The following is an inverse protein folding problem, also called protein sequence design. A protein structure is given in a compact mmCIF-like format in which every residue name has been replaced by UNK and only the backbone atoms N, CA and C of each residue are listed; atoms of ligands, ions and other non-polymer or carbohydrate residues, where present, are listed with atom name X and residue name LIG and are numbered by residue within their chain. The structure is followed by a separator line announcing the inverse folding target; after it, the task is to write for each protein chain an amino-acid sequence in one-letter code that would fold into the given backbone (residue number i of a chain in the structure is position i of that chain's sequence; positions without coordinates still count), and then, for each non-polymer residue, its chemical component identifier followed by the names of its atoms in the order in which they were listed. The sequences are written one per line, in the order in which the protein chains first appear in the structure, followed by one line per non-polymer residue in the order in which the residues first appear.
data_IF_452840765575
#
_entry.id   IF_452840765575
#
_cell.length_a   1.000
_cell.length_b   1.000
_cell.length_c   1.000
_cell.angle_alpha   90.00
_cell.angle_beta   90.00
_cell.angle_gamma   90.00
#
_symmetry.space_group_name_H-M   'P 1'
#
loop_
_entity.id
_entity.type
_entity.pdbx_description
1 polymer ?
#
# COMPACT_ATOMS: atom_id res chain seq x y z
N UNK A 1 -56.02 1.05 4.73
CA UNK A 1 -55.09 2.31 4.27
C UNK A 1 -53.62 1.14 4.61
N UNK A 2 -52.71 0.51 4.41
CA UNK A 2 -51.29 -0.08 4.90
C UNK A 2 -50.63 0.70 4.00
N UNK A 3 -49.73 2.38 4.22
CA UNK A 3 -48.72 2.85 4.12
C UNK A 3 -47.66 2.06 4.06
N UNK A 4 -47.27 1.33 2.74
CA UNK A 4 -46.19 0.76 2.69
C UNK A 4 -45.11 1.54 2.56
N UNK A 5 -44.12 1.62 3.85
CA UNK A 5 -43.11 2.29 3.63
C UNK A 5 -42.33 1.40 2.95
N UNK A 6 -41.30 2.40 1.85
CA UNK A 6 -41.26 2.00 1.31
C UNK A 6 -39.53 2.09 2.11
N UNK A 7 -38.93 1.49 2.45
CA UNK A 7 -37.79 1.12 3.56
C UNK A 7 -36.46 1.82 2.14
N UNK A 8 -36.17 2.84 2.19
CA UNK A 8 -34.64 3.51 1.91
C UNK A 8 -33.93 3.09 2.45
N UNK A 9 -33.05 1.78 1.77
CA UNK A 9 -31.92 1.81 2.08
C UNK A 9 -30.64 2.49 1.89
N UNK A 10 -29.94 3.04 2.58
CA UNK A 10 -28.52 3.92 1.97
C UNK A 10 -27.87 2.62 1.99
N UNK A 11 -26.72 3.09 0.64
CA UNK A 11 -25.61 2.04 0.26
C UNK A 11 -24.98 1.87 1.47
N UNK A 12 -24.43 2.13 2.51
CA UNK A 12 -24.30 2.12 3.77
C UNK A 12 -25.10 1.21 4.49
N UNK A 13 -26.02 0.38 4.64
CA UNK A 13 -26.81 -0.21 4.92
C UNK A 13 -26.53 -1.39 4.15
N UNK A 14 -26.53 -1.35 2.87
CA UNK A 14 -26.50 -2.42 1.85
C UNK A 14 -25.00 -3.01 2.09
N UNK A 15 -23.91 -2.21 1.90
CA UNK A 15 -22.65 -3.10 2.18
C UNK A 15 -22.53 -4.06 3.58
N UNK A 16 -23.26 -3.08 4.65
CA UNK A 16 -23.72 -3.89 5.79
C UNK A 16 -23.78 -5.44 5.92
N UNK A 17 -25.47 -5.22 5.12
CA UNK A 17 -25.78 -6.67 4.89
C UNK A 17 -24.69 -7.67 3.67
N UNK A 18 -24.16 -7.24 2.83
CA UNK A 18 -23.12 -7.76 2.29
C UNK A 18 -22.63 -8.39 2.77
N UNK A 19 -21.70 -7.05 3.86
CA UNK A 19 -20.58 -8.31 4.60
C UNK A 19 -21.30 -9.06 5.98
N UNK A 20 -22.26 -8.88 6.47
CA UNK A 20 -23.21 -9.79 7.07
C UNK A 20 -23.12 -11.33 6.06
N UNK A 21 -23.64 -11.17 5.47
CA UNK A 21 -23.59 -12.44 4.15
C UNK A 21 -22.58 -12.93 4.22
N UNK A 22 -21.65 -12.18 3.97
CA UNK A 22 -19.76 -12.64 3.18
C UNK A 22 -19.09 -13.67 5.16
N UNK A 23 -19.56 -13.08 6.28
CA UNK A 23 -19.22 -13.77 7.11
C UNK A 23 -19.82 -15.27 7.21
N UNK A 24 -21.36 -15.24 7.69
CA UNK A 24 -21.84 -16.46 7.11
C UNK A 24 -21.13 -17.73 6.18
N UNK A 25 -21.24 -17.06 5.46
CA UNK A 25 -20.51 -18.08 3.92
C UNK A 25 -19.14 -18.18 4.14
N UNK A 26 -18.74 -17.72 5.32
CA UNK A 26 -17.27 -18.38 5.19
C UNK A 26 -17.71 -19.05 6.99
N UNK A 27 -18.34 -19.12 7.32
CA UNK A 27 -18.79 -20.01 8.90
C UNK A 27 -18.13 -18.51 10.04
N UNK A 28 -17.93 -17.59 9.62
CA UNK A 28 -17.19 -16.75 10.70
C UNK A 28 -18.57 -15.78 11.71
N UNK A 29 -18.37 -15.45 12.95
CA UNK A 29 -19.42 -14.56 13.38
C UNK A 29 -18.26 -13.08 13.39
N UNK A 30 -19.08 -12.52 13.46
CA UNK A 30 -18.31 -11.19 13.74
C UNK A 30 -18.09 -11.42 15.70
N UNK A 31 -17.07 -10.61 15.55
CA UNK A 31 -17.11 -10.06 17.57
C UNK A 31 -18.31 -9.34 17.88
N UNK A 32 -18.49 -9.57 19.23
CA UNK A 32 -19.45 -8.67 19.77
C UNK A 32 -19.08 -7.35 19.84
N UNK A 33 -20.09 -5.93 19.77
CA UNK A 33 -21.18 -6.33 20.02
C UNK A 33 -21.65 -6.65 18.26
N UNK A 34 -21.48 -6.68 17.56
CA UNK A 34 -21.84 -6.91 16.22
C UNK A 34 -22.50 -8.22 15.79
N UNK A 35 -22.33 -9.07 16.54
CA UNK A 35 -23.31 -10.77 16.75
C UNK A 35 -24.31 -10.26 17.20
N UNK A 36 -24.79 -9.57 17.82
CA UNK A 36 -25.94 -9.19 18.69
C UNK A 36 -26.84 -8.18 18.48
N UNK A 37 -26.34 -7.17 18.42
CA UNK A 37 -27.08 -5.66 18.30
C UNK A 37 -27.97 -6.12 16.32
N UNK A 38 -29.20 -4.93 16.56
CA UNK A 38 -29.61 -5.16 15.50
C UNK A 38 -28.98 -3.82 14.46
N UNK A 39 -28.83 -5.18 13.33
CA UNK A 39 -27.93 -3.74 12.28
C UNK A 39 -27.80 -4.77 11.05
N UNK A 40 -27.69 -3.70 9.78
CA UNK A 40 -27.89 -4.45 8.48
C UNK A 40 -26.50 -5.52 7.98
N UNK A 41 -25.49 -5.55 9.30
CA UNK A 41 -24.67 -6.69 8.99
C UNK A 41 -25.19 -7.97 9.60
N UNK A 42 -25.99 -8.14 10.87
CA UNK A 42 -26.91 -9.09 11.29
C UNK A 42 -27.65 -9.38 10.72
N UNK A 43 -28.88 -8.56 9.86
CA UNK A 43 -29.48 -9.30 9.36
C UNK A 43 -28.86 -10.05 7.70
N UNK A 44 -27.98 -9.49 7.26
CA UNK A 44 -27.19 -9.94 6.20
C UNK A 44 -26.09 -11.84 6.73
N UNK A 45 -25.97 -11.39 7.81
CA UNK A 45 -25.50 -12.43 8.50
C UNK A 45 -26.83 -13.48 9.05
N UNK A 46 -27.33 -13.52 9.12
CA UNK A 46 -28.78 -14.02 9.50
C UNK A 46 -29.28 -15.39 8.12
N UNK A 47 -29.22 -13.75 7.31
CA UNK A 47 -29.72 -14.31 6.00
C UNK A 47 -28.98 -15.56 5.40
N UNK A 48 -27.63 -14.64 5.57
CA UNK A 48 -26.50 -16.10 5.06
C UNK A 48 -26.45 -17.44 5.46
N UNK A 49 -26.53 -17.67 6.87
CA UNK A 49 -26.57 -18.61 7.77
C UNK A 49 -27.57 -19.53 7.49
N UNK A 50 -28.99 -19.03 7.27
CA UNK A 50 -30.66 -19.44 6.39
C UNK A 50 -29.95 -20.31 4.66
N UNK A 51 -29.13 -19.58 4.13
CA UNK A 51 -28.76 -19.75 2.67
C UNK A 51 -27.76 -21.01 2.87
N UNK A 52 -26.81 -21.12 3.81
CA UNK A 52 -25.04 -22.20 3.62
C UNK A 52 -25.83 -22.92 4.40
N UNK A 53 -26.35 -22.43 5.54
CA UNK A 53 -26.61 -23.77 6.19
C UNK A 53 -25.06 -24.41 6.85
N UNK A 54 -24.82 -25.52 6.33
CA UNK A 54 -22.90 -26.54 7.18
C UNK A 54 -22.60 -26.00 6.22
N UNK A 55 -22.78 -25.90 4.54
CA UNK A 55 -21.67 -25.12 3.66
C UNK A 55 -21.53 -24.27 3.36
N UNK A 56 -19.84 -24.14 4.32
CA UNK A 56 -19.67 -23.06 4.27
C UNK A 56 -18.11 -23.14 3.93
N UNK A 57 -17.54 -21.84 2.96
CA UNK A 57 -16.14 -21.85 2.71
C UNK A 57 -15.39 -21.89 3.98
N UNK A 58 -14.21 -22.69 3.61
CA UNK A 58 -12.89 -22.27 4.81
C UNK A 58 -12.40 -20.99 5.20
N UNK A 59 -12.33 -20.17 6.39
CA UNK A 59 -11.84 -19.21 6.73
C UNK A 59 -10.01 -19.49 7.30
N UNK A 60 -9.63 -18.98 5.91
CA UNK A 60 -8.24 -18.43 6.10
C UNK A 60 -7.60 -17.54 6.70
N UNK A 61 -6.17 -17.37 6.95
CA UNK A 61 -6.00 -16.28 7.70
C UNK A 61 -6.83 -14.57 7.25
N UNK A 62 -6.40 -14.81 5.94
CA UNK A 62 -6.42 -13.49 4.72
C UNK A 62 -8.04 -13.24 4.87
N UNK A 63 -8.68 -14.38 4.96
CA UNK A 63 -10.35 -14.16 5.08
C UNK A 63 -10.67 -13.95 5.97
N UNK A 64 -10.24 -13.99 7.19
CA UNK A 64 -10.36 -13.51 8.73
C UNK A 64 -9.91 -11.94 8.40
N UNK A 65 -8.64 -11.50 7.93
CA UNK A 65 -7.90 -9.89 8.25
C UNK A 65 -8.84 -9.17 6.80
N UNK A 66 -9.54 -10.10 5.70
CA UNK A 66 -10.07 -9.14 4.72
C UNK A 66 -11.80 -8.80 5.37
N UNK A 67 -12.31 -10.02 6.33
CA UNK A 67 -13.45 -9.15 6.69
C UNK A 67 -13.06 -8.28 7.86
N UNK A 68 -12.09 -8.49 8.92
CA UNK A 68 -11.80 -7.53 9.36
C UNK A 68 -11.99 -6.43 9.34
N UNK A 69 -11.08 -5.89 8.40
CA UNK A 69 -10.72 -4.71 7.53
C UNK A 69 -12.14 -3.89 6.59
N UNK A 70 -13.19 -5.32 6.58
CA UNK A 70 -14.39 -4.40 6.13
C UNK A 70 -15.28 -3.77 7.06
N UNK A 71 -15.18 -4.60 8.13
CA UNK A 71 -16.11 -3.94 9.51
C UNK A 71 -15.42 -2.97 9.81
N UNK A 72 -14.21 -2.56 10.15
CA UNK A 72 -13.60 -1.66 10.37
C UNK A 72 -13.84 -0.32 9.57
N UNK A 73 -13.91 -1.01 7.93
CA UNK A 73 -14.36 0.25 6.77
C UNK A 73 -15.48 0.60 7.56
N UNK A 74 -16.82 -0.35 7.36
CA UNK A 74 -18.11 -0.31 7.43
C UNK A 74 -18.42 0.57 8.48
N UNK A 75 -18.03 0.15 10.27
CA UNK A 75 -18.51 1.30 10.85
C UNK A 75 -17.75 2.64 10.89
N UNK A 76 -16.54 3.03 10.17
CA UNK A 76 -16.19 4.38 9.93
C UNK A 76 -16.80 4.82 8.77
N UNK A 77 -17.67 4.49 8.39
CA UNK A 77 -18.37 5.04 6.46
C UNK A 77 -17.14 4.79 5.46
N UNK A 78 -15.72 3.75 5.95
CA UNK A 78 -15.16 4.50 4.46
C UNK A 78 -15.17 3.23 4.08
N UNK A 79 -15.22 3.75 2.33
CA UNK A 79 -15.10 2.32 1.12
C UNK A 79 -14.07 1.55 1.45
N UNK A 80 -14.59 0.39 0.25
CA UNK A 80 -13.79 -0.30 -0.10
C UNK A 80 -13.79 -0.87 -1.10
N UNK A 81 -13.18 -0.99 -2.12
CA UNK A 81 -13.12 -1.85 -3.30
C UNK A 81 -12.98 -3.09 -3.86
N UNK A 82 -14.06 -3.93 -3.75
CA UNK A 82 -14.14 -4.87 -3.43
C UNK A 82 -13.87 -6.21 -4.81
N UNK A 83 -13.76 -5.22 -5.79
CA UNK A 83 -13.17 -6.14 -6.79
C UNK A 83 -11.26 -7.02 -6.52
N UNK A 84 -10.47 -5.28 -6.50
CA UNK A 84 -9.38 -6.00 -6.27
C UNK A 84 -8.45 -5.95 -4.53
N UNK A 85 -9.27 -5.77 -4.00
CA UNK A 85 -9.14 -5.90 -2.24
C UNK A 85 -9.87 -6.93 -2.14
N UNK A 86 -9.29 -8.28 -2.25
CA UNK A 86 -9.71 -9.20 -1.84
C UNK A 86 -8.85 -10.30 -1.01
N UNK A 87 -9.08 -11.13 -0.25
CA UNK A 87 -7.81 -11.80 0.10
C UNK A 87 -6.53 -12.32 -0.23
N UNK A 88 -6.66 -12.75 -1.71
CA UNK A 88 -5.00 -12.97 -2.64
C UNK A 88 -4.49 -11.69 -2.77
N UNK A 89 -5.30 -10.46 -2.52
CA UNK A 89 -4.67 -8.84 -2.64
C UNK A 89 -3.94 -8.56 -1.23
N UNK A 90 -4.45 -9.17 -0.03
CA UNK A 90 -3.93 -9.08 1.29
C UNK A 90 -2.88 -10.22 1.56
N UNK A 91 -3.12 -11.10 1.05
CA UNK A 91 -1.83 -12.08 0.84
C UNK A 91 -0.64 -11.23 0.09
N UNK A 92 -1.14 -11.11 -0.77
CA UNK A 92 0.68 -10.02 -1.54
C UNK A 92 0.84 -8.88 -0.64
N UNK A 93 0.01 -8.19 -0.42
CA UNK A 93 0.61 -7.22 1.00
C UNK A 93 1.34 -7.43 2.07
N UNK A 94 1.53 -8.61 2.26
CA UNK A 94 1.93 -9.50 3.33
C UNK A 94 3.14 -8.67 3.94
N UNK A 95 4.03 -8.22 5.19
CA UNK A 95 4.99 -8.68 5.14
C UNK A 95 5.50 -8.91 6.69
N UNK A 96 6.97 -9.01 6.80
CA UNK A 96 7.09 -9.91 7.73
C UNK A 96 7.40 -8.86 8.86
N UNK A 97 8.00 -7.59 8.37
CA UNK A 97 8.57 -6.86 9.55
C UNK A 97 7.60 -5.39 8.80
N UNK A 98 7.60 -4.55 9.82
CA UNK A 98 6.67 -3.28 9.54
C UNK A 98 8.09 -2.32 8.55
N UNK A 99 7.56 -1.76 7.24
CA UNK A 99 8.37 -0.50 6.96
C UNK A 99 8.94 0.14 7.32
N UNK A 100 8.47 1.05 8.55
CA UNK A 100 8.28 2.08 9.40
C UNK A 100 9.01 1.95 10.69
N UNK A 101 8.25 0.72 11.48
CA UNK A 101 9.42 0.25 12.64
C UNK A 101 10.82 -0.38 12.44
N UNK A 102 10.47 -0.98 11.06
CA UNK A 102 11.32 -2.15 11.05
C UNK A 102 11.44 -3.27 12.29
N UNK A 103 10.23 -3.57 12.96
CA UNK A 103 9.74 -4.36 14.22
C UNK A 103 9.28 -5.70 13.53
N UNK A 104 9.35 -6.60 13.66
CA UNK A 104 8.47 -8.38 13.19
C UNK A 104 7.24 -8.13 13.24
N UNK A 105 6.28 -7.89 12.42
CA UNK A 105 4.57 -8.25 12.78
C UNK A 105 4.41 -9.34 13.18
N UNK A 106 3.51 -9.04 14.12
CA UNK A 106 2.87 -10.04 14.71
C UNK A 106 1.40 -10.16 14.58
N UNK A 107 0.61 -10.93 15.08
CA UNK A 107 -1.02 -11.30 14.92
C UNK A 107 -1.72 -11.76 16.18
N UNK A 108 -2.52 -11.07 15.87
CA UNK A 108 -3.34 -11.03 17.36
C UNK A 108 -2.91 -11.15 18.80
N UNK A 109 -1.80 -10.47 18.81
CA UNK A 109 -1.40 -10.25 20.44
C UNK A 109 -1.86 -9.48 20.54
N UNK A 110 -2.53 -8.64 19.94
CA UNK A 110 -2.89 -6.54 20.47
C UNK A 110 -1.96 -6.11 20.68
N UNK A 111 -0.91 -6.29 20.56
CA UNK A 111 0.30 -5.69 20.43
C UNK A 111 0.46 -4.45 19.49
N UNK A 112 1.82 -3.60 20.09
CA UNK A 112 2.43 -2.79 18.99
C UNK A 112 2.56 -3.05 17.76
N UNK A 113 3.02 -4.08 17.72
CA UNK A 113 3.37 -5.28 16.85
C UNK A 113 2.60 -5.60 15.28
N UNK A 114 1.38 -5.74 15.92
CA UNK A 114 0.45 -5.93 15.64
C UNK A 114 0.32 -5.55 13.83
N UNK A 115 0.28 -7.15 12.94
CA UNK A 115 0.03 -6.31 11.73
C UNK A 115 -1.60 -5.62 11.47
N UNK A 116 -1.37 -4.21 10.37
CA UNK A 116 -2.29 -3.37 10.60
C UNK A 116 -2.06 -3.06 8.86
N UNK A 117 -3.40 -3.33 8.43
CA UNK A 117 -3.16 -2.76 6.81
C UNK A 117 -3.60 -0.89 6.93
N UNK A 118 -2.61 -0.73 6.65
CA UNK A 118 -2.69 1.20 6.22
C UNK A 118 -3.49 1.66 5.16
N UNK A 119 -4.19 2.50 4.82
CA UNK A 119 -4.58 3.54 3.48
C UNK A 119 -3.40 4.34 3.67
N UNK A 120 -2.64 4.34 2.70
CA UNK A 120 -0.97 5.18 1.96
C UNK A 120 -1.72 6.52 2.22
N UNK A 121 -2.48 6.41 1.43
CA UNK A 121 -3.08 8.04 1.11
C UNK A 121 -4.41 8.14 1.97
N UNK A 122 -4.56 8.74 2.87
CA UNK A 122 -5.74 8.60 3.92
C UNK A 122 -7.02 9.15 3.61
N UNK A 123 -7.20 10.27 2.27
CA UNK A 123 -8.40 10.26 1.41
C UNK A 123 -8.65 9.67 0.26
N UNK A 124 -8.47 8.81 0.48
CA UNK A 124 -8.78 7.77 -0.32
C UNK A 124 -9.41 6.11 0.36
N UNK A 125 -10.25 5.58 -0.37
CA UNK A 125 -11.14 4.10 0.51
C UNK A 125 -9.75 3.40 0.48
N UNK A 126 -10.20 1.98 1.26
CA UNK A 126 -9.40 0.77 0.93
C UNK A 126 -9.81 0.07 -0.37
N UNK A 127 -8.49 0.59 -1.22
CA UNK A 127 -8.45 0.28 -3.02
C UNK A 127 -6.91 -0.50 -3.19
N UNK A 128 -6.89 -0.86 -4.21
CA UNK A 128 -5.55 -1.93 -4.34
C UNK A 128 -4.78 -0.31 -4.94
N UNK A 129 -3.62 -0.75 -4.69
CA UNK A 129 -2.88 0.54 -5.00
C UNK A 129 -2.14 1.20 -4.21
N UNK A 130 -3.26 1.18 -2.91
CA UNK A 130 -3.29 2.46 -2.07
C UNK A 130 -2.87 1.61 -0.38
N UNK A 131 -2.81 0.88 -0.27
CA UNK A 131 -2.64 -0.57 0.91
C UNK A 131 -1.30 -0.59 1.08
N UNK A 132 -0.81 -1.07 2.31
CA UNK A 132 0.28 -1.26 3.04
C UNK A 132 0.19 -1.99 4.24
N UNK A 133 1.06 -3.00 4.65
CA UNK A 133 1.01 -3.47 5.77
C UNK A 133 2.10 -3.06 6.62
N UNK A 134 1.34 -2.74 8.09
CA UNK A 134 2.28 -2.05 8.99
C UNK A 134 1.91 -2.88 10.32
N UNK A 135 2.77 -2.28 11.27
CA UNK A 135 2.86 -2.15 12.78
C UNK A 135 1.43 -1.06 12.95
N UNK A 136 0.36 -1.78 13.95
CA UNK A 136 -0.52 -0.88 14.83
C UNK A 136 0.12 0.24 15.44
N UNK A 137 1.34 0.33 15.62
CA UNK A 137 2.07 1.15 16.35
C UNK A 137 2.14 2.40 15.11
N UNK A 138 2.51 2.51 13.83
CA UNK A 138 2.97 3.33 12.80
C UNK A 138 1.46 3.32 12.52
N UNK A 139 0.68 2.59 11.99
CA UNK A 139 -0.61 3.00 11.22
C UNK A 139 -1.23 4.25 12.46
N UNK A 140 -1.24 3.81 14.15
CA UNK A 140 -1.66 4.78 14.43
C UNK A 140 -1.38 5.64 14.58
N UNK A 141 0.05 6.17 14.95
CA UNK A 141 1.01 7.33 14.94
C UNK A 141 0.79 7.89 13.77
N UNK A 142 1.10 7.75 12.24
CA UNK A 142 0.47 7.79 11.15
C UNK A 142 -0.86 8.90 10.63
N UNK A 143 -2.21 8.29 11.57
CA UNK A 143 -3.07 8.49 12.18
C UNK A 143 -3.57 9.15 10.30
N UNK A 144 -3.93 10.07 10.29
CA UNK A 144 -4.36 11.06 8.88
C UNK A 144 -3.54 11.33 8.73
N UNK A 145 -2.19 11.65 8.96
CA UNK A 145 -0.65 12.32 8.12
C UNK A 145 -0.50 11.98 7.13
N UNK A 146 -0.39 12.49 5.82
CA UNK A 146 0.24 12.19 4.44
C UNK A 146 1.21 12.73 4.09
N UNK A 147 2.05 13.09 3.21
CA UNK A 147 3.14 13.42 2.66
C UNK A 147 3.90 14.59 3.72
N UNK A 148 2.88 15.59 3.53
CA UNK A 148 3.08 17.11 3.65
C UNK A 148 3.05 16.81 5.54
N UNK A 149 2.45 16.67 5.92
CA UNK A 149 2.21 16.50 7.23
C UNK A 149 3.71 15.52 8.03
N UNK A 150 3.59 14.50 7.64
CA UNK A 150 4.70 13.71 8.06
C UNK A 150 5.93 14.37 7.55
N UNK A 151 6.53 15.26 6.69
CA UNK A 151 7.75 15.80 6.40
C UNK A 151 7.45 16.98 7.51
N UNK A 152 6.32 17.47 7.51
CA UNK A 152 6.49 18.64 8.69
C UNK A 152 6.82 18.35 10.19
N UNK A 153 6.53 17.28 10.71
CA UNK A 153 6.44 16.87 11.98
C UNK A 153 8.07 16.48 11.65
N UNK A 154 8.85 15.59 11.02
CA UNK A 154 10.15 15.42 10.25
C UNK A 154 10.85 17.10 10.91
N UNK A 155 10.66 17.88 10.27
CA UNK A 155 11.45 19.31 10.08
C UNK A 155 11.41 19.88 11.48
N UNK A 156 9.97 20.03 12.06
CA UNK A 156 9.63 20.32 13.80
C UNK A 156 10.67 19.76 14.51
N UNK A 157 10.51 18.08 14.48
CA UNK A 157 11.46 17.20 15.28
C UNK A 157 13.24 17.59 15.29
N UNK A 158 13.35 17.91 13.91
CA UNK A 158 14.71 18.29 13.62
C UNK A 158 15.38 19.59 14.29
N UNK A 159 14.62 20.66 14.11
CA UNK A 159 14.54 21.77 14.54
C UNK A 159 14.83 21.63 16.26
N UNK A 160 13.88 20.90 16.56
CA UNK A 160 13.50 21.15 18.11
C UNK A 160 14.79 19.83 18.73
N UNK A 161 15.86 19.45 17.99
CA UNK A 161 16.79 18.34 18.48
C UNK A 161 15.44 17.07 19.25
N UNK A 162 14.84 17.12 18.54
CA UNK A 162 13.99 15.88 19.52
C UNK A 162 14.19 14.49 18.62
N UNK A 163 14.61 13.45 19.48
CA UNK A 163 14.75 11.85 18.70
C UNK A 163 13.25 11.22 18.10
N UNK A 164 12.08 11.64 19.11
CA UNK A 164 10.80 11.14 18.96
C UNK A 164 9.62 12.45 18.88
N UNK A 165 8.50 12.23 18.59
CA UNK A 165 7.15 12.70 18.64
C UNK A 165 5.86 12.07 17.79
N UNK A 166 4.86 11.88 18.89
CA UNK A 166 3.78 11.43 18.46
C UNK A 166 3.91 10.28 17.82
N UNK A 167 4.82 9.38 19.23
CA UNK A 167 4.82 7.79 19.14
C UNK A 167 5.72 6.77 18.02
N UNK A 168 6.09 7.76 17.27
CA UNK A 168 7.59 7.18 16.12
C UNK A 168 8.77 8.26 16.97
N UNK A 169 9.93 7.61 16.31
CA UNK A 169 11.45 8.06 15.69
C UNK A 169 11.26 8.80 14.89
N UNK A 170 12.49 9.93 14.88
CA UNK A 170 12.85 10.82 13.92
C UNK A 170 12.62 9.86 12.32
N UNK A 171 13.74 9.13 12.59
CA UNK A 171 13.91 7.86 11.70
C UNK A 171 12.70 7.76 10.77
N UNK A 172 11.66 6.83 11.92
CA UNK A 172 10.44 6.50 12.00
C UNK A 172 9.54 7.61 10.61
N UNK A 173 9.46 8.54 11.33
CA UNK A 173 8.69 9.53 10.46
C UNK A 173 9.38 9.50 9.34
N UNK A 174 10.12 10.01 8.64
CA UNK A 174 10.85 10.21 7.63
C UNK A 174 10.87 9.23 6.86
N UNK A 175 10.19 7.76 7.17
CA UNK A 175 9.92 6.73 6.35
C UNK A 175 8.62 7.13 6.16
N UNK A 176 7.92 7.37 6.90
CA UNK A 176 6.66 7.51 7.21
C UNK A 176 6.01 8.58 5.55
N UNK A 177 7.06 9.81 5.90
CA UNK A 177 6.93 10.78 4.47
C UNK A 177 7.05 9.93 3.22
N UNK A 178 8.29 9.10 3.22
CA UNK A 178 8.58 8.05 1.90
C UNK A 178 7.46 7.73 1.42
N UNK A 179 7.32 6.65 2.35
CA UNK A 179 5.93 6.29 2.24
C UNK A 179 4.60 7.08 1.92
N UNK A 180 4.41 7.88 2.45
CA UNK A 180 2.90 8.59 1.82
C UNK A 180 3.65 9.24 0.42
N UNK A 181 4.68 9.43 0.22
CA UNK A 181 5.27 10.17 -1.54
C UNK A 181 5.02 9.04 -2.50
N UNK A 182 5.11 7.97 -2.15
CA UNK A 182 4.78 6.89 -3.22
C UNK A 182 3.14 7.01 -4.12
N UNK A 183 1.93 7.53 -3.39
CA UNK A 183 0.90 7.77 -3.36
C UNK A 183 0.27 9.43 -3.73
N UNK A 184 1.72 10.31 -3.53
CA UNK A 184 1.07 11.46 -3.63
C UNK A 184 1.55 12.03 -4.69
N UNK A 185 0.87 12.87 -5.49
CA UNK A 185 1.67 13.45 -6.84
C UNK A 185 2.30 14.71 -6.70
N UNK A 186 3.59 14.38 -7.03
CA UNK A 186 4.87 15.11 -6.62
C UNK A 186 5.37 16.15 -8.11
N UNK A 187 6.17 17.31 -8.09
CA UNK A 187 7.02 17.51 -9.39
C UNK A 187 8.04 16.91 -9.35
N UNK A 188 8.44 16.46 -10.41
CA UNK A 188 9.66 15.88 -10.42
C UNK A 188 10.98 16.02 -9.89
N UNK A 189 11.34 17.22 -9.54
CA UNK A 189 12.61 18.08 -8.60
C UNK A 189 11.88 17.33 -7.29
N UNK A 190 11.04 17.96 -6.94
CA UNK A 190 10.31 17.41 -5.19
C UNK A 190 11.21 15.69 -4.95
N UNK A 191 10.26 14.93 -6.06
CA UNK A 191 10.52 13.54 -6.08
C UNK A 191 11.63 12.88 -5.98
N UNK A 192 12.52 13.77 -6.89
CA UNK A 192 13.68 13.13 -7.21
C UNK A 192 14.71 13.39 -5.62
N UNK A 193 14.21 14.98 -5.00
CA UNK A 193 15.23 15.16 -3.64
C UNK A 193 14.75 14.28 -2.48
N UNK A 194 13.55 13.26 -3.00
CA UNK A 194 13.29 12.33 -1.73
C UNK A 194 14.65 10.73 -1.53
N UNK A 195 14.45 10.42 -0.33
CA UNK A 195 15.75 9.57 -0.18
C UNK A 195 15.17 8.52 0.07
N UNK A 196 15.26 7.27 -0.65
CA UNK A 196 14.43 6.00 -0.60
C UNK A 196 14.12 5.32 0.66
N UNK A 197 13.93 5.54 1.83
CA UNK A 197 14.26 5.36 2.95
C UNK A 197 12.94 4.08 3.58
N UNK A 198 12.68 3.36 2.55
CA UNK A 198 11.36 2.35 2.60
C UNK A 198 11.18 2.13 1.13
N UNK A 199 11.97 0.99 0.60
CA UNK A 199 11.55 0.35 -1.06
C UNK A 199 9.78 0.19 -0.48
N UNK A 200 9.31 0.59 -1.93
CA UNK A 200 7.77 0.67 -1.65
C UNK A 200 7.50 -0.92 -1.46
N UNK A 201 6.03 -0.98 -0.64
CA UNK A 201 5.46 -2.25 -0.29
C UNK A 201 4.97 -2.87 -1.36
N UNK A 202 4.51 -4.17 -1.33
CA UNK A 202 4.18 -4.55 -2.25
C UNK A 202 2.57 -4.20 -2.98
N UNK A 203 2.62 -4.38 -4.64
CA UNK A 203 1.35 -3.81 -4.95
C UNK A 203 0.94 -2.09 -4.49
N UNK A 204 1.87 -1.37 -4.07
CA UNK A 204 1.10 -0.03 -3.56
C UNK A 204 2.08 0.25 -4.88
N UNK A 205 1.17 1.59 -5.71
CA UNK A 205 0.95 2.16 -6.73
C UNK A 205 2.38 3.57 -6.58
N UNK A 206 3.38 4.02 -7.85
CA UNK A 206 4.03 4.79 -7.74
C UNK A 206 3.96 5.75 -8.43
N UNK A 207 2.80 6.59 -8.16
CA UNK A 207 2.89 7.92 -8.87
C UNK A 207 4.00 9.14 -9.17
N UNK A 208 4.87 8.59 -9.00
CA UNK A 208 6.14 9.72 -9.65
C UNK A 208 6.89 8.79 -10.00
N UNK A 209 7.45 8.88 -11.48
CA UNK A 209 7.91 7.97 -12.40
C UNK A 209 9.73 8.05 -11.46
N UNK A 210 9.92 9.00 -10.69
CA UNK A 210 11.74 8.87 -10.50
C UNK A 210 11.37 8.00 -9.11
N UNK A 211 10.89 7.72 -8.70
CA UNK A 211 10.49 7.18 -6.95
C UNK A 211 10.53 5.50 -7.81
N UNK A 212 9.73 5.13 -8.99
CA UNK A 212 9.78 3.97 -9.53
C UNK A 212 10.91 3.47 -10.20
N UNK A 213 12.07 4.33 -10.83
CA UNK A 213 13.24 4.57 -11.08
C UNK A 213 14.16 4.08 -9.72
N UNK A 214 13.78 5.20 -8.65
CA UNK A 214 14.97 4.66 -7.84
C UNK A 214 14.74 3.24 -7.47
N UNK A 215 13.24 2.54 -6.96
CA UNK A 215 13.35 1.75 -6.44
C UNK A 215 13.41 0.54 -6.91
N UNK A 216 13.40 0.81 -8.48
CA UNK A 216 13.73 -0.18 -9.56
C UNK A 216 15.12 -0.41 -9.53
N UNK A 217 15.98 0.55 -9.16
CA UNK A 217 17.86 0.31 -9.22
C UNK A 217 18.21 -0.12 -7.97
N UNK A 218 17.70 0.28 -6.93
CA UNK A 218 17.52 -0.29 -5.13
C UNK A 218 17.33 -1.92 -5.63
N UNK A 219 16.06 -2.33 -6.54
CA UNK A 219 16.18 -3.55 -5.86
C UNK A 219 17.07 -4.43 -6.82
N UNK A 220 17.75 -3.83 -7.91
CA UNK A 220 18.96 -4.97 -8.67
C UNK A 220 20.14 -5.21 -7.27
N UNK A 221 20.05 -4.48 -6.23
CA UNK A 221 21.02 -4.74 -5.58
C UNK A 221 20.67 -6.33 -4.15
N UNK A 222 19.41 -6.51 -4.71
CA UNK A 222 18.85 -7.08 -3.78
C UNK A 222 18.58 -8.59 -4.23
N UNK A 223 19.22 -9.26 -5.70
CA UNK A 223 19.32 -10.09 -6.08
C UNK A 223 20.67 -10.52 -6.93
N UNK A 224 20.83 -11.84 -6.59
CA UNK A 224 22.16 -12.53 -7.33
C UNK A 224 22.33 -11.96 -8.78
N UNK A 225 23.35 -11.45 -9.29
CA UNK A 225 23.49 -11.54 -10.69
C UNK A 225 23.92 -9.70 -10.81
N UNK A 226 23.49 -8.99 -9.48
CA UNK A 226 23.29 -7.42 -9.92
C UNK A 226 24.05 -6.93 -10.67
N UNK A 227 25.15 -7.07 -10.56
CA UNK A 227 26.50 -6.36 -11.68
C UNK A 227 25.74 -6.13 -12.81
N UNK A 228 25.88 -7.71 -13.39
CA UNK A 228 25.15 -7.77 -14.67
C UNK A 228 23.63 -6.93 -15.29
N UNK A 229 22.79 -7.27 -14.51
CA UNK A 229 21.73 -6.40 -15.04
C UNK A 229 21.75 -5.14 -14.63
N UNK A 230 22.68 -4.42 -13.79
CA UNK A 230 23.08 -2.85 -13.76
C UNK A 230 23.98 -2.65 -14.75
N UNK A 231 24.74 -3.46 -15.04
CA UNK A 231 25.59 -3.10 -16.84
C UNK A 231 24.74 -3.04 -17.34
N UNK A 232 23.58 -3.84 -17.78
CA UNK A 232 22.84 -3.97 -18.79
C UNK A 232 22.00 -3.19 -18.55
N UNK A 233 21.29 -1.98 -18.03
CA UNK A 233 20.75 -1.14 -17.19
C UNK A 233 21.36 -0.23 -18.02
N UNK A 234 22.22 0.40 -17.24
CA UNK A 234 23.14 0.59 -17.68
C UNK A 234 23.42 1.23 -19.35
N UNK A 235 22.98 0.14 -20.11
CA UNK A 235 23.12 0.45 -21.33
C UNK A 235 22.00 0.89 -22.25
N UNK A 236 21.22 0.79 -21.52
CA UNK A 236 19.43 1.21 -21.94
C UNK A 236 19.44 2.97 -21.56
N UNK A 237 20.47 3.62 -21.25
CA UNK A 237 20.26 5.43 -20.84
C UNK A 237 21.35 5.95 -22.05
N UNK A 238 20.39 6.38 -22.49
CA UNK A 238 20.98 7.90 -23.64
C UNK A 238 21.97 8.12 -23.56
N UNK A 239 22.74 8.61 -24.26
CA UNK A 239 24.15 9.32 -24.26
C UNK A 239 24.96 9.01 -23.58
N UNK A 240 25.89 9.79 -23.13
CA UNK A 240 27.04 9.19 -22.26
C UNK A 240 26.77 10.52 -20.84
N UNK A 241 27.01 11.88 -21.36
CA UNK A 241 26.26 12.88 -19.96
C UNK A 241 25.36 11.46 -19.06
N UNK A 242 24.28 10.59 -19.05
CA UNK A 242 23.54 9.95 -18.80
C UNK A 242 23.99 8.89 -17.78
N UNK A 243 24.89 8.57 -18.72
CA UNK A 243 25.38 7.05 -18.36
C UNK A 243 26.56 7.33 -17.03
N UNK A 244 27.09 8.22 -17.66
CA UNK A 244 28.20 8.96 -16.44
C UNK A 244 27.53 9.25 -15.13
N UNK A 245 26.72 9.74 -14.90
CA UNK A 245 26.23 10.32 -14.00
C UNK A 245 25.61 9.25 -13.06
N UNK A 246 24.43 8.07 -13.83
CA UNK A 246 24.37 6.97 -13.21
C UNK A 246 25.61 6.09 -12.45
N UNK A 247 26.69 6.07 -13.03
CA UNK A 247 27.76 5.24 -12.83
C UNK A 247 27.99 6.18 -11.70
N UNK A 248 28.58 7.46 -11.50
CA UNK A 248 28.43 8.31 -10.72
C UNK A 248 27.47 8.21 -9.20
N UNK A 249 26.30 8.30 -9.26
CA UNK A 249 25.58 7.49 -8.50
C UNK A 249 25.78 6.46 -8.18
N UNK A 250 25.86 5.17 -8.81
CA UNK A 250 25.96 3.79 -8.06
C UNK A 250 27.06 3.28 -7.77
N UNK A 251 28.16 4.10 -8.02
CA UNK A 251 29.78 4.22 -7.34
C UNK A 251 29.70 4.64 -6.12
N UNK A 252 28.66 5.57 -5.50
CA UNK A 252 28.36 6.31 -4.15
C UNK A 252 27.71 5.45 -3.13
N UNK A 253 26.71 4.98 -3.62
CA UNK A 253 25.13 3.83 -3.40
C UNK A 253 26.32 2.76 -2.93
N UNK A 254 26.64 1.80 -3.89
CA UNK A 254 27.00 -0.02 -3.99
C UNK A 254 27.78 0.02 -2.77
N UNK A 255 29.11 0.78 -2.07
CA UNK A 255 29.95 0.79 -1.08
C UNK A 255 29.10 0.72 0.33
N UNK A 256 28.08 1.66 0.27
CA UNK A 256 26.90 1.82 1.74
C UNK A 256 26.40 0.82 2.09
N UNK A 257 26.14 -0.34 0.84
CA UNK A 257 25.00 -1.49 0.65
C UNK A 257 25.96 -2.68 1.26
N UNK A 258 27.29 -2.28 0.74
CA UNK A 258 28.31 -3.49 1.33
C UNK A 258 28.83 -3.45 2.22
N UNK A 259 29.46 -2.03 2.92
CA UNK A 259 29.67 -1.71 4.77
C UNK A 259 28.52 -2.13 5.51
N UNK A 260 27.23 -2.59 4.99
CA UNK A 260 26.30 -3.03 6.02
C UNK A 260 26.45 -4.73 6.27
N UNK A 261 27.32 -5.63 5.38
CA UNK A 261 27.86 -6.96 5.65
C UNK A 261 27.15 -7.67 3.98
N UNK A 262 27.56 -8.45 3.65
CA UNK A 262 27.04 -9.74 3.20
C UNK A 262 26.28 -10.58 4.31
N UNK A 263 24.83 -10.53 3.68
CA UNK A 263 23.94 -11.32 4.80
C UNK A 263 22.72 -12.08 3.92
N UNK A 264 22.77 -12.96 4.13
CA UNK A 264 21.96 -14.36 3.39
C UNK A 264 20.22 -13.96 4.41
N UNK A 265 20.05 -12.81 4.78
CA UNK A 265 18.77 -12.31 5.48
C UNK A 265 18.36 -11.33 4.59
N UNK A 266 17.25 -11.53 3.74
CA UNK A 266 16.66 -10.97 2.57
C UNK A 266 16.16 -9.79 2.97
N UNK A 267 15.84 -9.90 4.70
CA UNK A 267 15.18 -8.53 5.55
C UNK A 267 16.14 -7.55 6.26
N UNK A 268 17.70 -7.69 6.11
CA UNK A 268 18.91 -7.07 6.51
C UNK A 268 19.69 -6.56 5.39
N UNK A 269 19.56 -7.28 4.45
CA UNK A 269 19.87 -6.71 2.97
C UNK A 269 19.31 -5.34 2.58
N UNK A 270 17.70 -5.84 2.68
CA UNK A 270 17.02 -4.65 2.30
C UNK A 270 16.67 -3.65 2.97
N UNK A 271 17.33 -3.52 4.60
CA UNK A 271 17.79 -2.45 5.05
C UNK A 271 18.88 -1.73 4.97
N UNK A 272 19.83 -2.29 4.47
CA UNK A 272 21.30 -2.24 3.85
C UNK A 272 20.90 -1.01 2.86
N UNK A 273 20.23 -1.52 1.73
CA UNK A 273 19.60 -0.73 0.63
C UNK A 273 19.02 0.69 0.66
N UNK A 274 18.00 0.58 2.11
CA UNK A 274 17.21 1.47 1.98
C UNK A 274 18.25 2.58 3.20
N UNK A 275 19.19 2.19 4.30
CA UNK A 275 19.78 3.40 4.57
C UNK A 275 21.43 3.65 3.76
N UNK A 276 21.74 3.17 2.88
CA UNK A 276 22.36 3.80 1.96
C UNK A 276 21.68 5.06 1.71
N UNK A 277 20.38 5.22 0.89
CA UNK A 277 19.84 6.41 0.73
C UNK A 277 19.54 7.53 2.00
N UNK A 278 20.20 6.96 3.33
CA UNK A 278 20.38 8.37 4.19
C UNK A 278 21.70 9.30 3.45
N UNK A 279 22.53 8.43 3.45
CA UNK A 279 24.20 8.77 2.61
C UNK A 279 23.79 10.11 1.77
N UNK A 280 24.54 11.20 2.23
CA UNK A 280 24.38 12.78 1.47
C UNK A 280 25.28 13.62 -0.01
N UNK A 281 26.14 11.97 -0.29
CA UNK A 281 26.64 12.28 -1.42
C UNK A 281 25.64 11.24 -2.53
N UNK A 282 25.70 9.97 -2.10
CA UNK A 282 24.76 9.30 -2.68
C UNK A 282 23.71 10.10 -3.23
N UNK A 283 22.91 10.77 -2.45
CA UNK A 283 21.33 11.40 -2.85
C UNK A 283 21.87 12.80 -3.58
N UNK A 284 23.23 13.40 -3.27
CA UNK A 284 23.64 14.33 -4.51
C UNK A 284 23.89 13.76 -5.94
N UNK A 285 24.39 12.93 -5.81
CA UNK A 285 24.80 11.79 -7.15
C UNK A 285 23.43 11.56 -7.67
N UNK A 286 22.48 10.56 -6.79
CA UNK A 286 21.20 10.63 -7.60
C UNK A 286 20.38 11.89 -8.13
N UNK A 287 20.29 12.93 -7.06
CA UNK A 287 19.62 14.60 -7.85
C UNK A 287 20.47 14.44 -9.12
N UNK A 288 21.53 14.78 -9.33
CA UNK A 288 22.16 14.95 -10.05
C UNK A 288 22.06 14.26 -11.93
N UNK A 289 22.09 13.03 -11.33
CA UNK A 289 21.01 12.00 -12.31
C UNK A 289 20.08 12.14 -12.73
N UNK A 290 19.06 12.02 -11.46
CA UNK A 290 17.62 11.90 -11.52
C UNK A 290 17.10 13.21 -12.93
N UNK A 291 17.95 14.41 -12.62
CA UNK A 291 17.65 16.18 -12.90
C UNK A 291 17.75 16.06 -14.25
N UNK A 292 18.42 14.91 -14.99
CA UNK A 292 18.71 15.17 -16.32
C UNK A 292 17.71 14.28 -17.03
N UNK A 293 16.91 13.57 -16.78
CA UNK A 293 15.94 13.19 -16.69
C UNK A 293 14.83 13.28 -17.09
N UNK A 294 13.53 13.38 -17.73
CA UNK A 294 12.08 13.65 -17.32
C UNK A 294 11.15 12.88 -16.75
N UNK A 295 10.08 13.05 -16.58
CA UNK A 295 9.20 12.11 -15.50
C UNK A 295 8.62 10.45 -16.45
N UNK A 296 8.39 11.19 -18.20
CA UNK A 296 7.94 10.32 -19.43
C UNK A 296 8.81 9.43 -20.00
N UNK A 297 10.70 10.52 -19.19
CA UNK A 297 12.10 9.11 -20.00
C UNK A 297 11.99 8.35 -18.83
N UNK A 298 11.99 8.56 -17.38
CA UNK A 298 11.81 7.58 -16.40
C UNK A 298 11.18 6.29 -16.54
N UNK A 299 9.72 6.74 -16.47
CA UNK A 299 8.66 5.86 -17.02
C UNK A 299 8.94 4.82 -18.14
N UNK A 300 9.60 5.29 -18.85
CA UNK A 300 9.79 5.14 -19.81
C UNK A 300 11.39 3.87 -20.35
N UNK A 301 12.32 4.05 -19.23
CA UNK A 301 13.25 3.49 -19.02
C UNK A 301 13.08 2.06 -17.88
N UNK A 302 12.05 1.95 -16.85
CA UNK A 302 11.48 1.35 -15.80
C UNK A 302 10.90 0.30 -17.20
N UNK A 303 9.66 0.81 -17.57
CA UNK A 303 9.49 -0.13 -18.72
C UNK A 303 10.30 -1.09 -19.45
N UNK A 304 11.51 -0.13 -20.05
CA UNK A 304 12.14 -1.52 -21.30
C UNK A 304 13.10 -2.52 -20.80
N UNK A 305 13.21 -1.82 -19.11
CA UNK A 305 14.17 -2.62 -18.74
C UNK A 305 13.52 -3.76 -18.01
N UNK A 306 12.27 -3.38 -17.52
CA UNK A 306 11.12 -5.00 -17.65
C UNK A 306 10.73 -5.86 -18.41
N UNK A 307 10.66 -4.94 -19.62
CA UNK A 307 10.21 -5.27 -20.60
C UNK A 307 11.56 -6.43 -21.38
N UNK A 308 12.95 -5.91 -20.85
CA UNK A 308 14.53 -7.38 -21.17
C UNK A 308 14.59 -7.64 -20.12
N UNK A 309 13.51 -7.83 -19.32
CA UNK A 309 13.90 -8.84 -17.82
C UNK A 309 14.85 -8.57 -16.90
N UNK A 310 15.14 -6.88 -17.33
CA UNK A 310 15.93 -6.62 -15.95
C UNK A 310 15.29 -6.55 -14.50
N UNK A 311 13.62 -6.37 -14.31
CA UNK A 311 12.87 -6.26 -13.46
C UNK A 311 13.15 -7.61 -12.54
N UNK A 312 13.62 -7.59 -11.17
CA UNK A 312 12.87 -8.69 -10.06
C UNK A 312 11.94 -8.80 -9.51
N UNK A 313 11.03 -7.84 -10.00
CA UNK A 313 9.84 -8.19 -10.11
C UNK A 313 8.57 -7.68 -10.79
N UNK A 314 7.36 -8.48 -11.01
CA UNK A 314 6.44 -7.56 -11.85
C UNK A 314 6.38 -6.37 -11.86
N UNK A 315 6.70 -5.69 -12.86
CA UNK A 315 6.22 -4.02 -13.18
C UNK A 315 4.88 -3.74 -13.95
N UNK A 316 3.94 -3.28 -13.69
CA UNK A 316 3.02 -2.77 -14.21
C UNK A 316 2.65 -1.27 -14.55
N UNK A 317 2.79 -0.70 -16.04
CA UNK A 317 2.66 0.67 -16.13
C UNK A 317 1.09 0.48 -16.01
N UNK A 318 0.33 1.89 -15.28
CA UNK A 318 -0.89 2.14 -15.21
C UNK A 318 -0.99 3.47 -15.79
N UNK A 319 -2.55 3.51 -16.61
CA UNK A 319 -2.55 5.27 -17.35
C UNK A 319 -3.02 5.63 -15.56
N UNK A 320 -2.39 7.15 -15.78
CA UNK A 320 -2.67 8.62 -14.93
C UNK A 320 -4.14 8.29 -14.55
N UNK A 321 -5.00 8.46 -15.24
CA UNK A 321 -6.11 8.09 -15.34
C UNK A 321 -7.52 6.97 -14.45
N UNK A 322 -6.47 6.06 -14.59
CA UNK A 322 -7.24 4.63 -13.47
C UNK A 322 -6.36 4.31 -12.40
N UNK A 323 -4.88 5.37 -12.27
CA UNK A 323 -4.10 5.17 -11.55
C UNK A 323 -4.59 4.95 -9.95
N UNK A 324 -6.27 5.35 -9.66
CA UNK A 324 -7.28 6.31 -8.57
C UNK A 324 -8.45 5.43 -8.61
N UNK A 325 -7.93 4.63 -9.73
CA UNK A 325 -10.00 3.91 -10.11
C UNK A 325 -10.10 3.39 -8.59
N UNK A 326 -11.34 3.06 -8.07
CA UNK A 326 -12.22 2.56 -7.10
C UNK A 326 -11.49 3.43 -5.48
N UNK A 327 -10.55 4.18 -5.86
CA UNK A 327 -10.44 4.96 -4.49
C UNK A 327 -11.31 6.07 -4.16
N UNK A 328 -12.13 6.31 -4.73
CA UNK A 328 -13.24 7.28 -3.94
C UNK A 328 -12.88 8.51 -3.71
N UNK A 329 -11.92 9.06 -4.42
CA UNK A 329 -11.36 10.20 -3.84
C UNK A 329 -12.37 11.74 -3.63
N UNK A 330 -13.51 11.42 -4.67
CA UNK A 330 -14.57 12.63 -4.73
C UNK A 330 -14.86 12.76 -3.43
N UNK A 331 -15.33 11.35 -2.36
CA UNK A 331 -15.69 11.42 -1.29
C UNK A 331 -14.74 11.58 -0.18
N UNK A 332 -13.48 11.89 -0.42
CA UNK A 332 -12.31 11.50 0.65
C UNK A 332 -12.37 10.03 1.16
N UNK A 333 -12.81 8.82 0.20
CA UNK A 333 -12.65 7.45 0.44
C UNK A 333 -13.41 7.21 1.60
N UNK A 334 -14.91 7.88 1.38
CA UNK A 334 -16.13 7.72 1.96
C UNK A 334 -17.08 6.94 1.44
N UNK A 335 -17.77 6.08 2.16
CA UNK A 335 -18.95 5.57 0.83
C UNK A 335 -20.23 6.99 0.58
N UNK A 336 -20.25 7.03 -0.69
CA UNK A 336 -21.36 7.73 -0.83
C UNK A 336 -22.60 8.31 -0.61
N UNK A 337 -23.34 8.72 -0.04
CA UNK A 337 -24.62 8.64 1.12
C UNK A 337 -25.93 8.82 -0.33
N UNK A 338 -25.31 7.42 -1.00
CA UNK A 338 -27.00 7.09 -2.22
C UNK A 338 -28.28 6.70 -1.59
N UNK A 339 -29.38 7.08 -1.76
CA UNK A 339 -30.00 5.94 -1.58
C UNK A 339 -30.47 5.07 -2.74
N UNK A 340 -30.09 3.58 -2.35
CA UNK A 340 -30.33 3.09 -3.08
C UNK A 340 -32.22 2.54 -3.41
N UNK A 341 -33.02 2.93 -4.46
CA UNK A 341 -34.15 2.50 -4.75
C UNK A 341 -33.63 1.17 -5.42
N UNK A 342 -34.51 -0.10 -4.44
CA UNK A 342 -34.88 -0.83 -4.44
C UNK A 342 -35.40 -1.48 -6.38
N UNK A 343 -34.66 -1.65 -7.61
CA UNK A 343 -35.02 -2.30 -8.60
C UNK A 343 -34.94 -3.42 -8.36
N UNK A 344 -35.87 -4.39 -8.99
CA UNK A 344 -36.01 -6.24 -8.47
C UNK A 344 -34.74 -6.60 -8.20
N UNK A 345 -34.22 -7.67 -7.97
CA UNK A 345 -32.71 -8.44 -7.73
C UNK A 345 -32.99 -9.23 -9.12
N UNK A 346 -32.26 -9.28 -9.63
CA UNK A 346 -32.03 -9.64 -10.87
C UNK A 346 -31.34 -11.00 -10.33
N UNK A 347 -32.16 -12.40 -10.27
CA UNK A 347 -30.60 -13.47 -10.14
C UNK A 347 -29.58 -13.16 -10.78
N UNK A 348 -28.06 -13.33 -9.76
CA UNK A 348 -26.99 -13.59 -10.12
C UNK A 348 -27.03 -15.11 -10.44
N UNK A 349 -27.00 -15.22 -12.38
CA UNK A 349 -26.97 -16.56 -12.82
C UNK A 349 -25.47 -17.08 -12.35
N UNK A 350 -25.91 -18.49 -11.55
CA UNK A 350 -24.73 -19.16 -10.86
C UNK A 350 -24.16 -19.56 -12.55
N UNK A 351 -22.90 -19.20 -13.08
CA UNK A 351 -22.21 -19.91 -13.93
C UNK A 351 -21.34 -21.59 -13.12
N UNK A 352 -22.16 -21.96 -13.63
CA UNK A 352 -21.42 -24.08 -13.46
C UNK A 352 -20.77 -24.04 -14.26
N UNK A 353 -19.73 -24.47 -13.95
CA UNK A 353 -18.30 -25.07 -14.94
C UNK A 353 -18.50 -26.51 -15.22
N UNK A 354 -18.97 -26.48 -16.88
CA UNK A 354 -19.05 -27.55 -17.86
C UNK A 354 -17.25 -28.24 -17.51
#
# INVERSE_FOLDING_TARGET
MSTAFVTTLTTHDQIGFELGWDYAHHGILPAAPYAEEPSPLLDGLRAGQASFGTRTLLPTRHVRKWLQLRLHAWLRGRSVELVQVTPNHLQQIEASHCPITRMALSTATLEASDASVDRVRNDAGYAAGNLAMMSTKANHAKAANGFRDALRIVRDLEAAGSPAGGGLTLAQWARVAVLCSFVEPLSHEEASALPLLVLPPNRLRLFNPVQALQAFVSRQLLAPGWSQRVARFEALLPGKPLRRAFQMFFHALLPRVLEAGRTDDAQRARWAVEDAWRNPLVMKRWIAFARLLTPAQCEQLVARAAAKGLATQRVEQIDTAAATEGWNLETRGYVPHAVVTRGAAAPRQVALPL
#
